data_IF_511147543822
#
_entry.id   IF_511147543822
#
_cell.length_a   1.000
_cell.length_b   1.000
_cell.length_c   1.000
_cell.angle_alpha   90.00
_cell.angle_beta   90.00
_cell.angle_gamma   90.00
#
_symmetry.space_group_name_H-M   'P 1'
#
loop_
_entity.id
_entity.type
_entity.pdbx_description
1 polymer ?
#
# COMPACT_ATOMS: atom_id res chain seq x y z
N UNK A 1 5.73 20.00 -9.51
CA UNK A 1 5.61 17.89 -9.49
C UNK A 1 6.01 17.28 -9.75
N UNK A 2 5.08 16.40 -9.07
CA UNK A 2 5.25 14.76 -8.38
C UNK A 2 5.14 14.17 -9.08
N UNK A 3 5.48 13.79 -10.06
CA UNK A 3 4.94 12.95 -11.57
C UNK A 3 6.35 12.20 -11.14
N UNK A 4 6.35 10.90 -11.70
CA UNK A 4 7.00 9.86 -11.54
C UNK A 4 7.05 8.82 -12.70
N UNK A 5 7.55 7.85 -12.50
CA UNK A 5 8.00 7.12 -13.84
C UNK A 5 6.14 6.46 -14.47
N UNK A 6 5.19 6.15 -13.39
CA UNK A 6 4.26 5.83 -13.86
C UNK A 6 4.11 4.37 -14.18
N UNK A 7 4.91 3.33 -13.88
CA UNK A 7 4.79 1.84 -14.17
C UNK A 7 4.41 1.17 -13.25
N UNK A 8 3.82 1.15 -12.71
CA UNK A 8 2.58 0.43 -11.54
C UNK A 8 1.47 1.50 -11.77
N UNK A 9 0.40 1.04 -11.56
CA UNK A 9 -1.10 1.45 -11.39
C UNK A 9 -1.56 1.54 -10.38
N UNK A 10 -0.20 1.53 -9.00
CA UNK A 10 -0.70 2.10 -7.62
C UNK A 10 0.69 2.70 -6.96
N UNK A 11 -0.06 3.36 -5.86
CA UNK A 11 1.09 3.84 -4.87
C UNK A 11 1.66 3.18 -4.03
N UNK A 12 2.90 3.09 -3.74
CA UNK A 12 3.85 1.96 -2.89
C UNK A 12 4.38 2.99 -1.67
N UNK A 13 3.37 2.73 -0.42
CA UNK A 13 4.31 3.34 0.59
C UNK A 13 5.24 2.00 1.29
N UNK A 14 6.93 2.66 0.94
CA UNK A 14 7.58 1.64 1.67
C UNK A 14 7.85 2.08 3.08
N UNK A 15 8.68 1.04 3.74
CA UNK A 15 8.96 0.96 5.15
C UNK A 15 7.66 1.12 5.95
N UNK A 16 6.42 0.45 5.38
CA UNK A 16 5.17 0.16 6.48
C UNK A 16 5.33 -0.19 6.96
N UNK A 17 4.99 0.53 8.41
CA UNK A 17 4.50 0.07 9.99
C UNK A 17 3.15 0.18 10.51
N UNK A 18 2.47 -0.59 11.04
CA UNK A 18 1.33 -0.29 11.92
C UNK A 18 1.61 0.25 12.99
N UNK A 19 2.87 0.39 13.49
CA UNK A 19 3.56 0.31 15.58
C UNK A 19 3.41 1.96 15.36
N UNK A 20 3.02 2.06 16.15
CA UNK A 20 2.92 3.85 16.89
C UNK A 20 4.09 3.68 17.96
N UNK A 21 4.30 4.85 18.60
CA UNK A 21 5.67 5.22 19.70
C UNK A 21 4.26 5.39 21.07
N UNK A 22 4.21 4.47 21.67
CA UNK A 22 3.42 4.80 22.80
C UNK A 22 3.68 6.29 23.55
N UNK A 23 2.50 6.92 23.62
CA UNK A 23 2.52 8.03 24.65
C UNK A 23 3.08 9.77 23.42
N UNK A 24 3.15 8.75 22.27
CA UNK A 24 3.80 10.17 20.71
C UNK A 24 2.40 10.07 20.15
N UNK A 25 2.22 11.93 20.39
CA UNK A 25 0.84 12.54 20.12
C UNK A 25 0.77 12.67 18.49
N UNK A 26 2.02 12.08 17.68
CA UNK A 26 1.75 12.44 16.33
C UNK A 26 0.62 11.14 15.65
N UNK A 27 0.72 11.63 14.37
CA UNK A 27 0.07 11.10 13.11
C UNK A 27 0.78 9.47 13.43
N UNK A 28 -0.40 8.24 12.93
CA UNK A 28 0.23 7.15 12.62
C UNK A 28 0.45 6.81 10.94
N UNK A 29 0.67 5.65 10.87
CA UNK A 29 1.22 5.64 8.91
C UNK A 29 -0.35 5.97 8.72
N UNK A 30 -1.39 5.05 8.82
CA UNK A 30 -3.01 4.92 8.81
C UNK A 30 -3.33 6.03 8.42
N UNK A 31 -3.34 6.51 9.62
CA UNK A 31 -3.58 8.60 9.62
C UNK A 31 -3.77 9.38 8.33
N UNK A 32 -2.22 9.37 8.29
CA UNK A 32 -1.62 10.12 7.11
C UNK A 32 -1.81 9.49 5.61
N UNK A 33 -1.92 8.16 5.32
CA UNK A 33 -2.31 7.56 4.40
C UNK A 33 -4.42 7.74 3.88
N UNK A 34 -4.85 7.95 5.47
CA UNK A 34 -6.39 8.17 5.02
C UNK A 34 -6.53 9.75 4.51
N UNK A 35 -5.31 10.65 5.24
CA UNK A 35 -5.60 11.92 4.42
C UNK A 35 -5.23 12.05 3.17
N UNK A 36 -4.25 11.55 3.20
CA UNK A 36 -3.39 11.52 1.07
C UNK A 36 -4.86 10.75 0.42
N UNK A 37 -5.81 9.42 0.71
CA UNK A 37 -6.95 8.81 0.13
C UNK A 37 -7.90 10.01 0.22
N UNK A 38 -8.26 11.04 1.22
CA UNK A 38 -9.21 12.04 1.31
C UNK A 38 -9.49 12.49 0.21
N UNK A 39 -8.05 13.13 -0.63
CA UNK A 39 -7.23 14.13 -1.26
C UNK A 39 -7.56 13.55 -2.80
N UNK A 40 -7.39 12.26 -2.92
CA UNK A 40 -6.64 11.11 -4.43
C UNK A 40 -7.29 10.08 -4.28
N UNK A 41 -8.77 10.27 -3.99
CA UNK A 41 -10.08 9.27 -3.63
C UNK A 41 -9.78 8.28 -4.75
N UNK A 42 -9.28 8.43 -6.43
CA UNK A 42 -9.08 7.11 -6.83
C UNK A 42 -7.98 6.29 -6.78
N UNK A 43 -7.11 7.04 -6.05
CA UNK A 43 -5.77 6.03 -5.77
C UNK A 43 -5.98 5.07 -4.73
N UNK A 44 -4.94 3.60 -5.19
CA UNK A 44 -4.82 2.57 -4.24
C UNK A 44 -3.21 2.44 -4.01
N UNK A 45 -3.35 2.44 -2.57
CA UNK A 45 -1.67 2.81 -1.88
C UNK A 45 -1.47 1.42 -1.64
N UNK A 46 -0.51 0.82 -1.57
CA UNK A 46 0.59 -0.70 -1.04
C UNK A 46 1.18 -0.18 -0.04
N UNK A 47 0.90 -0.11 1.48
CA UNK A 47 1.64 0.02 2.84
C UNK A 47 2.56 -1.56 2.86
N UNK A 48 3.70 -1.40 1.93
CA UNK A 48 4.42 -2.47 1.91
C UNK A 48 5.76 -2.43 2.72
N UNK A 49 5.89 -3.55 3.85
CA UNK A 49 6.81 -3.69 4.83
C UNK A 49 8.29 -4.02 4.85
N UNK A 50 8.62 -3.40 5.29
CA UNK A 50 10.74 -4.58 5.13
C UNK A 50 10.88 -5.57 4.51
N UNK A 51 11.67 -5.88 4.53
CA UNK A 51 12.17 -7.36 4.16
C UNK A 51 10.68 -7.96 3.28
N UNK A 52 9.90 -7.32 2.51
CA UNK A 52 9.05 -7.08 1.31
C UNK A 52 9.28 -7.05 0.02
N UNK A 53 8.72 -7.32 -0.94
CA UNK A 53 8.81 -6.77 -2.39
C UNK A 53 6.97 -7.00 -3.27
N UNK A 54 7.26 -5.77 -3.84
CA UNK A 54 6.16 -6.56 -5.55
C UNK A 54 6.75 -6.90 -6.59
N UNK A 55 6.51 -8.17 -7.19
CA UNK A 55 7.41 -8.43 -9.01
C UNK A 55 6.12 -8.07 -9.31
N UNK A 56 6.81 -7.64 -10.27
CA UNK A 56 5.48 -7.39 -11.43
C UNK A 56 6.05 -8.21 -12.99
N UNK A 57 5.27 -9.05 -13.21
CA UNK A 57 5.04 -9.51 -14.73
C UNK A 57 4.34 -9.15 -15.20
N UNK A 58 4.40 -8.18 -16.53
CA UNK A 58 3.06 -8.07 -17.45
C UNK A 58 2.00 -7.07 -16.17
N UNK A 59 0.50 -7.84 -16.29
CA UNK A 59 -0.25 -7.45 -15.68
C UNK A 59 -0.43 -8.03 -14.14
N UNK A 60 0.48 -8.60 -13.95
CA UNK A 60 0.56 -9.54 -12.47
C UNK A 60 1.23 -9.18 -11.89
N UNK A 61 0.81 -8.59 -10.73
CA UNK A 61 1.63 -8.40 -9.32
C UNK A 61 1.27 -9.64 -8.25
N UNK A 62 3.24 -10.47 -7.93
CA UNK A 62 2.99 -10.80 -6.68
C UNK A 62 3.49 -10.14 -5.56
N UNK A 63 3.19 -10.67 -4.19
CA UNK A 63 3.78 -10.08 -3.15
C UNK A 63 4.80 -11.51 -2.64
N UNK A 64 5.83 -11.09 -2.32
CA UNK A 64 7.22 -11.68 -2.01
C UNK A 64 7.29 -11.13 -0.53
N UNK A 65 7.80 -12.45 0.37
CA UNK A 65 8.21 -11.55 1.65
C UNK A 65 6.99 -11.58 2.73
N UNK A 66 7.02 -10.64 3.61
CA UNK A 66 5.86 -10.25 4.72
C UNK A 66 4.41 -10.08 4.43
N UNK A 67 3.42 -10.04 4.97
CA UNK A 67 2.23 -9.15 4.43
C UNK A 67 2.14 -7.90 4.23
N UNK A 68 1.88 -7.75 3.29
CA UNK A 68 1.66 -6.07 3.09
C UNK A 68 -0.10 -5.63 3.54
N UNK A 69 -0.53 -4.20 3.61
CA UNK A 69 -1.55 -3.95 3.25
C UNK A 69 -1.88 -2.95 1.84
N UNK A 70 -2.88 -3.18 1.66
CA UNK A 70 -3.78 -2.14 0.90
C UNK A 70 -4.89 -1.35 0.93
N UNK A 71 -4.52 0.11 0.90
CA UNK A 71 -5.53 0.90 1.43
C UNK A 71 -6.02 1.71 0.23
N UNK A 72 -7.79 2.05 0.39
CA UNK A 72 -8.51 2.76 -0.42
C UNK A 72 -9.15 4.00 0.08
N UNK A 73 -9.96 4.93 -0.40
CA UNK A 73 -10.54 5.59 0.12
C UNK A 73 -11.99 5.14 0.26
N UNK A 74 -12.45 5.36 1.68
CA UNK A 74 -13.60 4.99 1.85
C UNK A 74 -13.95 3.31 2.56
N UNK A 75 -12.62 2.38 2.82
CA UNK A 75 -12.78 1.55 2.87
C UNK A 75 -11.57 1.10 3.82
N UNK A 76 -12.10 -0.26 4.57
CA UNK A 76 -10.84 -0.63 5.79
C UNK A 76 -9.72 -1.00 5.00
N UNK A 77 -8.50 -0.98 5.61
CA UNK A 77 -7.45 -1.58 5.00
C UNK A 77 -7.18 -2.88 4.91
N UNK A 78 -6.97 -3.53 3.48
CA UNK A 78 -7.06 -5.31 3.83
C UNK A 78 -5.64 -5.92 3.70
N UNK A 79 -5.45 -6.18 4.48
CA UNK A 79 -3.78 -7.67 4.79
C UNK A 79 -4.31 -8.18 3.57
N UNK A 80 -3.09 -8.11 2.96
CA UNK A 80 -2.62 -9.34 1.88
C UNK A 80 -1.62 -10.26 1.79
N UNK A 81 -1.93 -11.75 2.17
CA UNK A 81 -0.38 -12.24 2.48
C UNK A 81 0.37 -12.70 1.85
N UNK A 82 1.67 -12.82 1.98
CA UNK A 82 2.64 -13.48 1.07
C UNK A 82 2.47 -14.63 -0.32
N UNK A 83 2.81 -13.77 -0.95
CA UNK A 83 2.60 -15.06 -2.20
C UNK A 83 1.12 -15.02 -2.96
N UNK A 84 0.47 -14.07 -2.58
CA UNK A 84 -1.10 -13.19 -3.18
C UNK A 84 -0.36 -12.72 -4.28
N UNK A 85 -1.17 -13.05 -5.88
CA UNK A 85 -1.07 -12.56 -6.98
C UNK A 85 -2.14 -11.33 -6.98
N UNK A 86 -1.94 -10.80 -7.82
CA UNK A 86 -3.03 -9.38 -7.92
C UNK A 86 -3.22 -9.14 -9.53
N UNK A 87 -4.16 -8.22 -9.74
CA UNK A 87 -3.83 -7.03 -10.96
C UNK A 87 -3.13 -5.61 -10.63
N UNK A 88 -2.75 -5.44 -11.74
CA UNK A 88 -2.47 -3.50 -11.51
C UNK A 88 -2.91 -2.71 -10.48
N UNK A 89 -4.08 -3.09 -10.06
CA UNK A 89 -5.09 -2.00 -9.19
C UNK A 89 -4.78 -3.06 -8.06
N UNK A 90 -4.09 -4.14 -7.33
CA UNK A 90 -4.05 -4.55 -6.65
C UNK A 90 -5.41 -5.13 -5.87
N UNK A 91 -6.12 -5.47 -6.57
CA UNK A 91 -7.28 -6.30 -6.55
C UNK A 91 -7.06 -7.84 -6.23
N UNK A 92 -7.49 -8.03 -5.43
CA UNK A 92 -7.21 -9.99 -4.72
C UNK A 92 -8.16 -10.73 -5.22
N UNK A 93 -8.40 -11.19 -5.68
CA UNK A 93 -9.24 -12.17 -6.11
C UNK A 93 -9.37 -13.61 -5.37
#
# INVERSE_FOLDING_TARGET
SLHALHVVGFQINPHYTAATLEGHGGESRDQRLAEYLELNRDMTVAGLPEGSLLRVEGPQVTLEGRPMKVFRHGQEAVEVPSGARMGMELNVR
#
